data_IF_433391010474
#
_entry.id   IF_433391010474
#
_cell.length_a   1.000
_cell.length_b   1.000
_cell.length_c   1.000
_cell.angle_alpha   90.00
_cell.angle_beta   90.00
_cell.angle_gamma   90.00
#
_symmetry.space_group_name_H-M   'P 1'
#
loop_
_entity.id
_entity.type
_entity.pdbx_description
1 polymer ?
#
# COMPACT_ATOMS: atom_id res chain seq x y z
N UNK A 1 4.79 -2.60 -8.98
CA UNK A 1 4.21 -2.89 -8.25
C UNK A 1 3.73 -4.69 -8.03
N UNK A 2 3.28 -5.21 -7.11
CA UNK A 2 3.32 -6.54 -7.47
C UNK A 2 1.29 -6.41 -7.71
N UNK A 3 1.51 -7.56 -8.86
CA UNK A 3 -0.28 -7.88 -8.67
C UNK A 3 -1.00 -8.90 -8.69
N UNK A 4 -1.75 -9.63 -8.04
CA UNK A 4 -2.72 -10.73 -8.10
C UNK A 4 -3.56 -10.53 -9.17
N UNK A 5 -3.99 -11.79 -9.40
CA UNK A 5 -5.26 -11.96 -10.01
C UNK A 5 -5.70 -13.92 -9.18
N UNK A 6 -7.28 -13.78 -8.87
CA UNK A 6 -7.87 -14.51 -8.99
C UNK A 6 -9.28 -14.67 -9.69
N UNK A 7 -9.01 -15.52 -10.53
CA UNK A 7 -9.99 -15.96 -11.55
C UNK A 7 -9.81 -17.72 -12.00
N UNK A 8 -11.25 -18.15 -12.04
CA UNK A 8 -11.17 -19.60 -12.38
C UNK A 8 -11.66 -19.74 -13.96
N UNK A 9 -11.90 -18.66 -14.63
CA UNK A 9 -12.32 -19.05 -15.91
C UNK A 9 -10.61 -18.62 -16.56
N UNK A 10 -10.36 -19.30 -17.21
CA UNK A 10 -8.94 -18.77 -18.18
C UNK A 10 -8.78 -18.17 -19.08
N UNK A 11 -10.18 -17.74 -19.86
CA UNK A 11 -10.22 -17.18 -20.86
C UNK A 11 -10.75 -15.67 -20.29
N UNK A 12 -10.97 -15.30 -18.88
CA UNK A 12 -10.79 -14.32 -18.34
C UNK A 12 -10.20 -13.57 -17.98
N UNK A 13 -9.15 -14.65 -16.91
CA UNK A 13 -7.58 -14.05 -16.31
C UNK A 13 -6.99 -13.65 -17.25
N UNK A 14 -6.85 -14.87 -18.94
CA UNK A 14 -6.16 -13.81 -19.88
C UNK A 14 -5.90 -12.42 -20.17
N UNK A 15 -7.67 -12.10 -20.44
CA UNK A 15 -8.28 -11.18 -20.84
C UNK A 15 -7.48 -9.98 -19.25
N UNK A 16 -7.45 -10.21 -18.43
CA UNK A 16 -7.39 -9.13 -16.97
C UNK A 16 -5.77 -9.19 -17.55
N UNK A 17 -4.92 -9.96 -17.70
CA UNK A 17 -3.30 -9.91 -17.86
C UNK A 17 -2.89 -8.93 -19.35
N UNK A 18 -3.81 -9.29 -20.61
CA UNK A 18 -3.21 -8.37 -21.42
C UNK A 18 -4.13 -7.31 -21.27
N UNK A 19 -5.48 -6.20 -20.39
CA UNK A 19 -6.04 -5.33 -20.08
C UNK A 19 -4.55 -4.86 -19.25
N UNK A 20 -3.85 -5.55 -18.13
CA UNK A 20 -2.73 -4.98 -17.22
C UNK A 20 -1.59 -4.67 -18.19
N UNK A 21 -0.73 -5.14 -19.42
CA UNK A 21 -0.17 -4.77 -20.07
C UNK A 21 -0.45 -3.01 -20.24
N UNK A 22 -1.70 -2.79 -20.38
CA UNK A 22 -1.36 -1.24 -20.09
C UNK A 22 -0.19 -0.26 -19.28
N UNK A 23 -0.48 -0.93 -17.98
CA UNK A 23 0.48 -0.74 -17.19
C UNK A 23 1.96 -0.79 -17.11
N UNK A 24 2.30 -1.71 -17.94
CA UNK A 24 3.86 -2.81 -18.01
C UNK A 24 4.69 -1.68 -17.39
N UNK A 25 4.93 -0.48 -17.99
CA UNK A 25 6.01 0.50 -16.75
C UNK A 25 5.92 0.51 -15.48
N UNK A 26 4.81 0.25 -14.74
CA UNK A 26 4.66 0.44 -12.77
C UNK A 26 3.93 -1.33 -12.56
N UNK A 27 4.38 -2.06 -13.37
CA UNK A 27 3.96 -3.24 -12.66
C UNK A 27 4.72 -4.19 -13.29
N UNK A 28 5.50 -4.43 -11.61
CA UNK A 28 6.91 -5.30 -11.99
C UNK A 28 6.73 -6.88 -12.17
N UNK A 29 5.39 -7.39 -12.05
CA UNK A 29 5.04 -8.94 -11.86
C UNK A 29 3.57 -9.14 -11.39
N UNK A 30 2.91 -9.70 -12.75
CA UNK A 30 1.91 -10.29 -12.50
C UNK A 30 1.20 -11.57 -12.20
N UNK A 31 1.00 -12.01 -10.84
CA UNK A 31 0.64 -13.31 -10.44
C UNK A 31 -0.62 -14.11 -10.79
N UNK A 32 -1.16 -14.91 -11.22
CA UNK A 32 -2.20 -15.66 -11.44
C UNK A 32 -2.30 -16.95 -11.23
N UNK A 33 -3.90 -16.75 -10.57
CA UNK A 33 -4.44 -17.95 -9.58
C UNK A 33 -5.92 -18.22 -10.26
N UNK A 34 -5.74 -19.72 -10.31
CA UNK A 34 -6.90 -19.91 -10.90
C UNK A 34 -8.28 -20.82 -9.94
N UNK A 35 -7.66 -21.12 -8.72
CA UNK A 35 -7.85 -21.43 -7.69
C UNK A 35 -7.62 -20.92 -6.30
N UNK A 36 -8.17 -20.31 -5.49
CA UNK A 36 -8.44 -20.07 -4.28
C UNK A 36 -7.20 -20.51 -3.11
N UNK A 37 -7.25 -21.83 -3.32
CA UNK A 37 -5.79 -22.66 -2.34
C UNK A 37 -4.71 -22.61 -2.71
N UNK A 38 -3.96 -22.22 -3.94
CA UNK A 38 -2.99 -21.87 -4.37
C UNK A 38 -2.53 -20.51 -4.00
N UNK A 39 -3.37 -19.81 -4.23
CA UNK A 39 -3.66 -17.93 -3.44
C UNK A 39 -3.16 -17.85 -1.79
N UNK A 40 -3.80 -19.09 -1.07
CA UNK A 40 -4.28 -19.06 0.14
C UNK A 40 -2.50 -19.13 0.66
N UNK A 41 -2.03 -20.52 -0.07
CA UNK A 41 -0.61 -20.74 0.61
C UNK A 41 0.28 -19.93 0.14
N UNK A 42 0.49 -18.95 -0.98
CA UNK A 42 1.48 -17.80 -0.87
C UNK A 42 0.95 -16.60 -0.21
N UNK A 43 0.23 -16.25 -0.04
CA UNK A 43 -0.40 -14.82 0.97
C UNK A 43 -0.22 -15.45 2.00
N UNK A 44 -0.97 -16.62 2.74
CA UNK A 44 -0.39 -17.04 4.43
C UNK A 44 0.49 -18.23 4.76
N UNK A 45 1.15 -18.79 4.20
CA UNK A 45 2.26 -19.76 4.32
C UNK A 45 3.57 -19.18 4.01
N UNK A 46 3.83 -18.10 2.49
CA UNK A 46 4.71 -17.33 2.57
C UNK A 46 4.68 -16.38 1.92
N UNK A 47 3.63 -15.37 3.16
CA UNK A 47 3.44 -13.96 3.54
C UNK A 47 3.48 -12.87 2.14
N UNK A 48 3.08 -13.49 1.27
CA UNK A 48 3.22 -12.49 -0.16
C UNK A 48 2.34 -11.92 0.13
N UNK A 49 2.93 -10.57 -0.02
CA UNK A 49 2.02 -9.11 -0.21
C UNK A 49 1.40 -9.02 -1.33
N UNK A 50 0.82 -8.81 -1.87
CA UNK A 50 0.26 -7.40 -3.24
C UNK A 50 -0.10 -6.17 -3.34
N UNK A 51 0.27 -5.33 -4.01
CA UNK A 51 -0.06 -4.35 -4.03
C UNK A 51 -1.39 -4.22 -4.48
N UNK A 52 -1.71 -4.60 -5.60
CA UNK A 52 -3.18 -5.03 -5.82
C UNK A 52 -3.75 -6.06 -6.53
N UNK A 53 -5.00 -6.79 -5.74
CA UNK A 53 -5.74 -7.84 -5.92
C UNK A 53 -6.92 -8.05 -6.96
N UNK A 54 -7.29 -8.18 -8.04
CA UNK A 54 -8.05 -8.47 -8.67
C UNK A 54 -8.64 -9.83 -8.32
N UNK A 55 -9.88 -9.71 -8.10
CA UNK A 55 -10.68 -10.70 -7.43
C UNK A 55 -11.98 -11.28 -8.04
N UNK A 56 -12.24 -12.24 -8.76
CA UNK A 56 -13.55 -12.69 -8.59
C UNK A 56 -14.02 -13.21 -7.58
N UNK A 57 -15.47 -12.99 -7.53
CA UNK A 57 -16.62 -13.30 -6.25
C UNK A 57 -16.81 -15.12 -6.08
N UNK A 58 -17.03 -15.56 -7.31
CA UNK A 58 -17.28 -16.88 -7.69
C UNK A 58 -16.12 -17.77 -8.02
N UNK A 59 -15.40 -18.56 -7.68
CA UNK A 59 -14.46 -19.29 -7.60
C UNK A 59 -14.37 -20.60 -7.23
N UNK A 60 -15.93 -21.54 -8.32
CA UNK A 60 -16.14 -22.33 -8.12
C UNK A 60 -17.01 -22.86 -6.84
N UNK A 61 -16.13 -23.31 -5.81
CA UNK A 61 -16.97 -23.41 -4.94
C UNK A 61 -16.59 -22.67 -3.59
N UNK A 62 -15.77 -21.66 -4.02
CA UNK A 62 -14.90 -21.13 -2.90
C UNK A 62 -16.03 -19.89 -3.19
N UNK A 63 -15.85 -18.54 -2.54
CA UNK A 63 -16.77 -17.31 -2.43
C UNK A 63 -15.14 -16.34 -2.09
N UNK A 64 -14.58 -15.50 -3.50
CA UNK A 64 -14.26 -14.65 -2.88
C UNK A 64 -14.12 -13.47 -2.19
N UNK A 65 -15.31 -13.41 -1.34
CA UNK A 65 -15.67 -12.57 -0.81
C UNK A 65 -14.92 -12.47 0.82
N UNK A 66 -15.20 -14.14 0.98
CA UNK A 66 -14.34 -14.70 2.14
C UNK A 66 -12.77 -14.60 2.07
N UNK A 67 -12.03 -15.00 0.98
CA UNK A 67 -10.48 -14.73 0.58
C UNK A 67 -10.50 -13.26 0.64
N UNK A 68 -11.14 -12.37 0.23
CA UNK A 68 -10.66 -10.93 0.47
C UNK A 68 -10.95 -10.67 2.52
N UNK A 69 -11.78 -11.39 2.93
CA UNK A 69 -11.67 -11.16 4.79
C UNK A 69 -10.42 -11.75 4.96
N UNK A 70 -10.00 -13.18 4.63
CA UNK A 70 -8.25 -13.22 5.10
C UNK A 70 -7.10 -12.34 4.83
N UNK A 71 -7.43 -11.52 3.24
CA UNK A 71 -6.57 -10.87 2.89
C UNK A 71 -6.14 -9.86 3.99
N UNK A 72 -7.75 -9.36 3.68
CA UNK A 72 -7.55 -8.33 5.30
C UNK A 72 -6.99 -8.08 6.43
N UNK A 73 -7.12 -9.88 6.54
CA UNK A 73 -6.64 -9.79 8.06
C UNK A 73 -4.95 -9.94 7.96
N UNK A 74 -4.20 -10.80 6.96
CA UNK A 74 -2.82 -10.86 6.67
C UNK A 74 -2.53 -9.67 5.95
N UNK A 75 -2.84 -8.96 4.61
CA UNK A 75 -1.94 -8.31 4.25
C UNK A 75 -3.27 -6.94 4.01
N UNK A 76 -3.64 -5.87 5.10
CA UNK A 76 -4.75 -4.91 5.40
C UNK A 76 -4.19 -3.71 4.12
N UNK A 77 -3.22 -4.09 3.67
CA UNK A 77 -2.55 -2.67 2.83
C UNK A 77 -2.76 -2.74 1.53
N UNK A 78 -3.12 -4.51 1.09
CA UNK A 78 -3.41 -4.83 -0.38
C UNK A 78 -5.09 -4.46 -0.78
N UNK A 79 -4.65 -3.38 -2.00
CA UNK A 79 -5.98 -2.99 -2.61
C UNK A 79 -6.91 -3.91 -3.53
N UNK A 80 -7.94 -4.28 -2.93
CA UNK A 80 -8.54 -5.31 -3.32
C UNK A 80 -9.93 -4.40 -4.43
N UNK A 81 -9.77 -5.24 -5.51
CA UNK A 81 -10.75 -4.57 -6.72
C UNK A 81 -11.41 -5.89 -7.20
N UNK A 82 -12.64 -6.24 -6.72
CA UNK A 82 -13.44 -7.19 -7.09
C UNK A 82 -14.17 -6.84 -8.58
N UNK A 83 -13.74 -8.11 -9.15
CA UNK A 83 -14.52 -8.19 -10.87
C UNK A 83 -15.26 -9.18 -10.50
N UNK A 84 -16.95 -9.51 -11.22
CA UNK A 84 -17.38 -10.34 -11.39
C UNK A 84 -19.02 -9.82 -11.68
N UNK A 85 -19.39 -11.46 -12.56
CA UNK A 85 -20.92 -11.39 -13.69
C UNK A 85 -21.60 -11.42 -12.50
N UNK A 86 -21.90 -11.28 -11.29
CA UNK A 86 -22.71 -11.67 -9.97
C UNK A 86 -22.97 -10.28 -9.29
N UNK A 87 -23.67 -9.07 -9.98
CA UNK A 87 -24.22 -8.02 -9.30
C UNK A 87 -25.09 -8.52 -8.00
N UNK A 88 -25.51 -9.45 -7.36
CA UNK A 88 -25.94 -9.72 -6.24
C UNK A 88 -25.50 -9.45 -5.37
N UNK A 89 -23.98 -9.59 -5.19
CA UNK A 89 -23.16 -9.86 -4.37
C UNK A 89 -22.67 -8.44 -4.09
N UNK A 90 -23.19 -6.98 -4.56
CA UNK A 90 -22.86 -5.89 -4.34
C UNK A 90 -22.92 -5.31 -3.05
N UNK A 91 -24.02 -6.02 -1.95
CA UNK A 91 -24.42 -6.09 -0.64
C UNK A 91 -22.99 -6.24 0.33
N UNK A 92 -22.52 -7.62 -0.43
CA UNK A 92 -21.99 -8.73 0.49
C UNK A 92 -20.66 -7.95 0.58
N UNK A 93 -20.16 -7.76 -0.92
CA UNK A 93 -18.54 -6.81 -0.77
C UNK A 93 -18.48 -6.00 0.27
N UNK A 94 -19.16 -5.22 1.01
CA UNK A 94 -19.09 -4.40 2.17
C UNK A 94 -18.71 -5.22 3.49
N UNK A 95 -18.50 -6.21 3.61
CA UNK A 95 -17.92 -7.08 4.61
C UNK A 95 -17.26 -7.04 4.53
N UNK A 96 -16.26 -6.86 3.73
CA UNK A 96 -14.31 -6.65 3.24
C UNK A 96 -14.08 -5.57 2.92
N UNK A 97 -12.72 -4.88 3.31
CA UNK A 97 -12.05 -3.79 2.98
C UNK A 97 -11.87 -3.88 1.45
N UNK A 98 -12.30 -3.05 0.42
CA UNK A 98 -11.95 -3.35 -0.60
C UNK A 98 -12.02 -1.82 -1.34
N UNK A 99 -11.54 -1.55 -2.53
CA UNK A 99 -10.86 -0.37 -3.13
C UNK A 99 -11.80 0.01 -4.49
N UNK A 100 -12.75 -0.94 -4.89
CA UNK A 100 -13.21 -1.18 -6.05
C UNK A 100 -14.16 -2.31 -6.25
N UNK A 101 -15.32 -2.16 -7.08
CA UNK A 101 -16.10 -2.96 -7.60
C UNK A 101 -16.27 -2.94 -9.18
N UNK A 102 -16.01 -4.27 -9.84
CA UNK A 102 -16.18 -4.01 -11.21
C UNK A 102 -17.56 -4.97 -11.73
N UNK A 103 -18.25 -4.33 -12.56
CA UNK A 103 -19.06 -5.62 -12.87
C UNK A 103 -18.20 -6.28 -14.50
N UNK A 104 -17.88 -7.25 -14.72
CA UNK A 104 -17.37 -8.19 -15.47
C UNK A 104 -17.82 -7.46 -17.14
N UNK A 105 -19.01 -6.81 -17.34
CA UNK A 105 -19.58 -6.60 -18.58
C UNK A 105 -18.76 -4.90 -18.77
N UNK A 106 -18.70 -4.25 -17.48
CA UNK A 106 -18.23 -2.96 -17.71
C UNK A 106 -16.88 -2.94 -17.39
N UNK A 107 -16.36 -3.97 -17.73
CA UNK A 107 -14.56 -3.93 -17.13
C UNK A 107 -13.66 -2.92 -17.99
N UNK A 108 -14.11 -2.44 -19.24
CA UNK A 108 -13.10 -1.77 -19.92
C UNK A 108 -12.96 0.06 -19.43
N UNK A 109 -14.53 0.20 -18.82
CA UNK A 109 -14.92 1.26 -18.87
C UNK A 109 -14.79 2.10 -17.30
N UNK A 110 -14.24 0.84 -16.48
CA UNK A 110 -14.24 1.28 -14.94
C UNK A 110 -12.44 0.23 -14.28
N UNK A 111 -11.80 -0.21 -15.16
CA UNK A 111 -10.58 -1.08 -14.94
C UNK A 111 -10.07 0.20 -14.50
N UNK A 112 -9.71 1.36 -15.40
CA UNK A 112 -8.35 2.33 -15.18
C UNK A 112 -8.51 2.95 -13.87
N UNK A 113 -9.91 3.62 -13.98
CA UNK A 113 -10.49 4.47 -12.50
C UNK A 113 -10.37 3.09 -11.64
N UNK A 114 -10.63 1.85 -11.42
CA UNK A 114 -10.10 1.45 -10.39
C UNK A 114 -8.59 0.98 -10.16
N UNK A 115 -8.01 1.04 -10.97
CA UNK A 115 -6.66 0.74 -11.51
C UNK A 115 -5.96 2.32 -10.57
N UNK A 116 -6.06 3.66 -11.19
CA UNK A 116 -5.87 5.20 -10.33
C UNK A 116 -6.26 4.96 -8.70
N UNK A 117 -7.31 4.68 -8.78
CA UNK A 117 -7.60 4.81 -7.25
C UNK A 117 -6.96 3.62 -6.33
N UNK A 118 -6.35 2.78 -6.47
CA UNK A 118 -5.65 1.70 -5.94
C UNK A 118 -4.21 2.11 -5.85
N UNK A 119 -3.70 2.85 -7.12
CA UNK A 119 -2.33 3.19 -6.56
C UNK A 119 -2.69 4.69 -6.20
N UNK A 120 -3.68 5.31 -5.80
CA UNK A 120 -3.80 6.66 -4.95
C UNK A 120 -3.20 6.38 -3.62
N UNK A 121 -4.65 5.29 -3.18
CA UNK A 121 -4.27 4.42 -1.78
C UNK A 121 -3.04 4.37 -1.55
N UNK A 122 -2.48 3.55 -2.73
CA UNK A 122 -0.88 2.62 -2.18
C UNK A 122 -0.11 4.13 -1.96
N UNK A 123 -0.12 5.39 -2.48
CA UNK A 123 0.73 6.29 -2.25
C UNK A 123 0.75 7.17 -1.06
N UNK A 124 -0.83 6.98 -0.91
CA UNK A 124 -1.39 7.46 0.49
C UNK A 124 -0.65 6.80 1.36
N UNK A 125 -1.10 5.49 1.31
CA UNK A 125 -0.13 4.73 2.67
C UNK A 125 1.36 5.18 2.40
N UNK A 126 1.95 4.75 1.48
CA UNK A 126 3.34 4.89 1.45
C UNK A 126 3.62 6.71 1.99
N UNK A 127 2.96 7.38 1.60
CA UNK A 127 3.43 8.98 2.28
C UNK A 127 3.15 8.85 4.11
N UNK A 128 2.08 7.97 4.26
CA UNK A 128 1.99 7.67 5.97
C UNK A 128 3.30 7.08 6.73
N UNK A 129 4.19 6.58 6.06
CA UNK A 129 5.59 6.01 6.61
C UNK A 129 7.10 6.68 6.15
N UNK A 130 7.71 7.06 7.00
CA UNK A 130 9.25 6.96 6.34
C UNK A 130 10.20 5.33 6.78
N UNK A 131 10.39 5.34 5.45
CA UNK A 131 11.61 4.13 4.99
C UNK A 131 12.79 4.15 5.29
N UNK A 132 13.47 3.59 6.44
CA UNK A 132 14.96 4.36 6.32
C UNK A 132 15.52 2.34 6.87
N UNK A 133 16.99 3.05 6.70
CA UNK A 133 18.07 1.90 6.77
C UNK A 133 19.23 2.22 7.34
N UNK A 134 19.14 1.49 8.64
CA UNK A 134 20.52 1.45 9.31
C UNK A 134 21.56 0.05 10.13
N UNK A 135 23.00 0.08 9.52
CA UNK A 135 23.38 -1.32 9.64
C UNK A 135 22.57 -2.44 9.15
N UNK A 136 21.86 -2.60 7.44
CA UNK A 136 21.32 -3.30 7.34
C UNK A 136 19.86 -3.68 7.28
N UNK A 137 19.45 -3.14 8.68
CA UNK A 137 18.15 -3.14 9.31
C UNK A 137 17.30 -2.30 8.56
N UNK A 138 16.46 -2.65 7.94
CA UNK A 138 15.16 -1.45 7.25
C UNK A 138 14.07 -1.25 8.49
N UNK A 139 13.78 0.28 8.46
CA UNK A 139 12.75 0.35 9.64
C UNK A 139 11.74 1.18 8.36
N UNK A 140 10.42 0.86 9.10
CA UNK A 140 9.32 1.75 9.17
C UNK A 140 8.41 2.54 9.83
N UNK A 141 8.82 3.38 9.66
CA UNK A 141 8.59 5.04 10.93
C UNK A 141 7.10 5.41 10.62
N UNK A 142 6.06 4.97 11.27
CA UNK A 142 4.98 5.75 10.80
C UNK A 142 5.32 7.39 11.64
N UNK A 143 5.06 7.99 10.19
CA UNK A 143 5.38 9.72 10.04
C UNK A 143 4.70 10.45 11.17
N UNK A 144 3.12 10.01 11.86
CA UNK A 144 2.28 10.65 12.67
C UNK A 144 3.02 10.32 13.93
N UNK A 145 3.99 9.75 14.14
CA UNK A 145 4.36 9.15 15.65
C UNK A 145 5.65 9.77 15.70
N UNK A 146 6.57 10.27 14.60
CA UNK A 146 7.67 11.11 14.49
C UNK A 146 7.59 12.42 14.97
N UNK A 147 8.33 12.60 16.19
CA UNK A 147 8.43 14.02 16.73
C UNK A 147 9.22 15.10 16.06
N UNK A 148 10.56 15.24 16.25
CA UNK A 148 11.57 15.64 15.54
C UNK A 148 12.31 14.73 14.71
N UNK A 149 13.50 15.31 13.97
CA UNK A 149 14.84 14.35 13.40
C UNK A 149 15.91 15.57 13.85
N UNK A 150 17.05 15.01 13.77
CA UNK A 150 18.34 15.51 14.43
C UNK A 150 19.45 14.89 13.68
N UNK A 151 20.19 15.85 13.10
CA UNK A 151 21.17 15.27 12.72
C UNK A 151 22.20 15.73 13.17
N UNK A 152 23.23 14.37 14.05
CA UNK A 152 24.37 14.70 14.76
C UNK A 152 25.92 13.58 13.84
N UNK A 153 26.37 14.42 13.62
CA UNK A 153 27.74 14.32 12.59
C UNK A 153 27.29 13.80 11.28
N UNK A 154 27.27 12.12 11.48
CA UNK A 154 26.99 11.59 10.54
C UNK A 154 25.93 10.59 10.40
N UNK A 155 24.90 10.94 11.53
CA UNK A 155 24.09 9.98 11.72
C UNK A 155 23.21 10.80 11.98
N UNK A 156 21.62 10.87 11.58
CA UNK A 156 20.32 11.54 11.82
C UNK A 156 19.63 10.57 12.52
N UNK A 157 19.23 11.19 13.51
CA UNK A 157 18.20 10.30 14.43
C UNK A 157 17.15 10.66 14.34
N UNK A 158 15.96 9.65 14.51
CA UNK A 158 14.43 9.75 14.30
C UNK A 158 13.80 9.95 15.21
N UNK A 159 13.64 10.45 16.11
CA UNK A 159 12.87 10.49 17.44
C UNK A 159 10.98 10.30 17.01
N UNK A 160 10.89 9.06 17.63
CA UNK A 160 9.26 9.00 17.53
C UNK A 160 8.77 8.75 19.16
N UNK A 161 7.49 8.99 19.50
CA UNK A 161 7.08 8.82 20.50
C UNK A 161 6.80 7.43 21.03
N UNK A 162 7.71 6.24 20.57
CA UNK A 162 8.00 4.90 21.39
C UNK A 162 9.61 4.91 21.29
N UNK A 163 10.64 5.24 20.38
CA UNK A 163 11.48 4.75 20.32
C UNK A 163 12.46 5.60 19.16
N UNK A 164 13.56 5.74 19.28
CA UNK A 164 14.78 5.99 18.35
C UNK A 164 14.89 5.70 17.52
N UNK A 165 15.16 5.75 16.00
CA UNK A 165 15.73 5.35 14.86
C UNK A 165 16.76 5.82 14.33
N UNK A 166 17.78 5.40 13.70
CA UNK A 166 19.07 5.48 13.07
C UNK A 166 19.03 5.54 11.55
N UNK A 167 19.43 6.67 10.79
CA UNK A 167 20.14 6.44 9.52
C UNK A 167 20.42 7.47 8.85
N UNK A 168 21.46 6.98 7.53
CA UNK A 168 22.66 7.80 7.08
C UNK A 168 22.00 9.23 6.56
N UNK A 169 21.33 9.09 5.99
CA UNK A 169 20.54 9.75 4.99
C UNK A 169 20.34 11.44 6.18
N UNK A 170 20.75 12.28 4.97
CA UNK A 170 20.79 14.14 5.46
C UNK A 170 19.65 14.32 5.54
N UNK A 171 19.63 15.24 6.54
CA UNK A 171 18.37 16.47 6.54
C UNK A 171 17.29 16.56 5.21
N UNK A 172 18.32 17.07 4.12
CA UNK A 172 17.81 17.60 2.57
C UNK A 172 17.09 16.43 2.26
N UNK A 173 17.69 14.87 2.39
CA UNK A 173 17.52 13.86 1.93
C UNK A 173 15.94 13.49 2.81
N UNK A 174 15.65 13.61 4.23
CA UNK A 174 15.27 12.90 4.64
C UNK A 174 13.63 13.73 4.44
N UNK A 175 13.69 15.19 4.22
CA UNK A 175 12.73 16.14 4.41
C UNK A 175 11.73 15.75 2.71
N UNK A 176 12.65 15.46 1.88
CA UNK A 176 12.17 14.65 0.38
C UNK A 176 11.09 13.28 0.72
N UNK A 177 11.47 12.81 1.69
CA UNK A 177 10.34 11.60 1.92
C UNK A 177 9.59 11.42 2.95
N UNK A 178 9.37 12.88 3.83
CA UNK A 178 8.33 13.03 4.65
C UNK A 178 7.21 14.32 4.36
N UNK A 179 6.16 14.22 4.40
CA UNK A 179 4.97 14.74 4.01
C UNK A 179 5.07 15.98 4.93
N UNK A 180 3.79 17.07 4.11
CA UNK A 180 3.97 18.24 4.56
C UNK A 180 3.96 18.76 5.92
N UNK A 181 3.87 17.76 6.70
CA UNK A 181 3.59 18.19 8.13
C UNK A 181 4.86 18.40 8.86
N UNK A 182 5.86 17.94 7.67
CA UNK A 182 7.61 18.42 8.34
C UNK A 182 7.65 19.67 8.23
N UNK A 183 8.67 20.44 8.94
CA UNK A 183 9.38 21.50 8.32
C UNK A 183 10.95 21.39 8.64
N UNK A 184 11.73 21.62 7.62
CA UNK A 184 13.76 22.06 8.58
C UNK A 184 13.17 23.36 8.92
N UNK A 185 13.76 23.01 10.65
CA UNK A 185 13.65 24.29 11.55
C UNK A 185 15.32 25.01 11.48
N UNK A 186 15.95 24.30 11.35
CA UNK A 186 17.70 23.95 11.42
C UNK A 186 18.38 23.44 10.14
N UNK A 187 19.81 23.44 9.76
CA UNK A 187 20.47 22.86 9.09
C UNK A 187 20.44 21.20 9.52
N UNK A 188 20.24 21.18 11.08
CA UNK A 188 20.53 19.55 11.58
C UNK A 188 19.61 19.48 12.23
N UNK A 189 18.30 19.82 11.59
CA UNK A 189 16.70 19.86 11.72
C UNK A 189 15.76 19.65 11.37
N UNK A 190 14.88 18.53 11.81
CA UNK A 190 13.59 19.05 11.09
C UNK A 190 12.21 18.56 11.98
N UNK A 191 11.41 18.93 11.98
CA UNK A 191 10.44 19.29 13.35
C UNK A 191 9.47 18.96 13.01
N UNK A 192 8.06 18.48 13.34
CA UNK A 192 6.58 18.08 12.84
C UNK A 192 5.98 18.77 13.22
N UNK A 193 5.31 19.71 12.61
CA UNK A 193 4.48 21.02 13.52
C UNK A 193 3.46 20.95 14.03
N UNK A 194 2.65 19.28 14.20
CA UNK A 194 1.71 19.22 15.36
C UNK A 194 2.35 19.03 16.39
N UNK A 195 3.91 19.29 16.60
CA UNK A 195 4.41 19.38 17.92
C UNK A 195 5.07 20.24 18.37
N UNK A 196 5.00 21.59 18.00
CA UNK A 196 5.59 22.67 17.90
C UNK A 196 4.20 23.19 18.67
N UNK A 197 5.00 23.81 20.56
CA UNK A 197 3.72 24.20 21.10
C UNK A 197 4.06 25.39 21.41
N UNK A 198 5.45 26.46 21.10
CA UNK A 198 5.22 28.15 21.00
C UNK A 198 6.49 27.98 19.76
N UNK A 199 6.64 29.11 19.33
CA UNK A 199 7.34 29.82 18.08
C UNK A 199 7.85 31.43 19.41
N UNK A 200 8.98 31.24 19.79
CA UNK A 200 9.50 32.68 20.26
C UNK A 200 10.47 33.25 19.31
N UNK A 201 10.20 34.14 18.66
CA UNK A 201 10.86 35.20 18.06
C UNK A 201 12.48 36.02 18.40
N UNK A 202 12.88 35.42 19.61
CA UNK A 202 14.34 35.57 20.47
C UNK A 202 15.11 34.44 20.37
N UNK A 203 15.01 33.40 19.92
CA UNK A 203 16.24 32.29 20.08
C UNK A 203 16.56 32.55 18.17
N UNK A 204 18.28 32.98 18.35
CA UNK A 204 18.64 32.89 16.99
C UNK A 204 20.22 32.32 18.11
#
# INVERSE_FOLDING_TARGET
MLIGIVEDDVHYLELLKIKLNAYKQEVDEIRCYRNPQSFDYDVINQKLEFDILLLDIELGKENGIDLALKVNEVTPYTQIIYITAYMQYVSDVYQSKHTYFIDKEKLDKYLPSAIKKAKENINHLKSQYLYISWNKQKNEVYQKDIIYIERKTRVSYVYTKKEVYKTSLKINELILLLNDSFCICHKSFIVHMDYIKDINHNSV
#
